data_IF_361773711013
#
_entry.id   IF_361773711013
#
_cell.length_a   1.000
_cell.length_b   1.000
_cell.length_c   1.000
_cell.angle_alpha   90.00
_cell.angle_beta   90.00
_cell.angle_gamma   90.00
#
_symmetry.space_group_name_H-M   'P 1'
#
loop_
_entity.id
_entity.type
_entity.pdbx_description
1 polymer ?
#
# COMPACT_ATOMS: atom_id res chain seq x y z
N UNK A 1 46.75 4.89 -2.25
CA UNK A 1 45.67 3.44 -3.05
C UNK A 1 46.77 3.18 -4.06
N UNK A 2 45.96 1.75 -4.33
CA UNK A 2 46.40 1.14 -5.68
C UNK A 2 46.32 1.50 -6.74
N UNK A 3 47.60 1.89 -7.76
CA UNK A 3 47.84 2.85 -8.57
C UNK A 3 46.95 1.85 -9.92
N UNK A 4 46.97 0.47 -10.14
CA UNK A 4 46.66 -0.03 -11.40
C UNK A 4 45.23 0.14 -10.45
N UNK A 5 44.36 -0.31 -9.87
CA UNK A 5 43.20 0.09 -9.37
C UNK A 5 42.28 1.33 -9.50
N UNK A 6 43.21 2.66 -9.37
CA UNK A 6 42.75 4.05 -10.05
C UNK A 6 42.71 4.01 -11.14
N UNK A 7 43.66 3.29 -12.06
CA UNK A 7 43.88 3.35 -13.30
C UNK A 7 42.71 2.66 -13.89
N UNK A 8 42.11 1.54 -13.57
CA UNK A 8 40.99 0.56 -14.10
C UNK A 8 39.78 1.70 -13.90
N UNK A 9 39.45 2.23 -12.50
CA UNK A 9 38.26 2.91 -11.78
C UNK A 9 38.06 3.98 -13.22
N UNK A 10 39.22 4.90 -13.22
CA UNK A 10 39.61 6.32 -14.08
C UNK A 10 39.06 5.59 -15.76
N UNK A 11 39.08 4.21 -16.39
CA UNK A 11 39.13 4.10 -17.93
C UNK A 11 37.68 3.34 -18.13
N UNK A 12 37.39 3.10 -17.09
CA UNK A 12 35.53 3.02 -16.39
C UNK A 12 34.47 3.69 -16.34
N UNK A 13 35.00 4.70 -15.93
CA UNK A 13 33.86 5.94 -14.82
C UNK A 13 34.41 7.27 -15.19
N UNK A 14 35.39 7.07 -16.15
CA UNK A 14 36.15 9.16 -16.48
C UNK A 14 34.86 9.70 -17.68
N UNK A 15 34.39 8.81 -18.87
CA UNK A 15 33.73 9.12 -19.32
C UNK A 15 32.54 8.42 -19.25
N UNK A 16 32.39 7.78 -18.80
CA UNK A 16 30.53 7.18 -18.20
C UNK A 16 29.29 7.94 -17.96
N UNK A 17 28.28 7.87 -18.65
CA UNK A 17 27.31 8.55 -18.10
C UNK A 17 26.33 8.10 -16.94
N UNK A 18 25.33 8.89 -16.53
CA UNK A 18 24.41 7.99 -15.79
C UNK A 18 23.93 6.73 -16.10
N UNK A 19 23.55 6.69 -17.11
CA UNK A 19 22.85 4.88 -17.67
C UNK A 19 23.92 3.96 -17.82
N UNK A 20 25.39 4.14 -17.58
CA UNK A 20 25.97 3.25 -18.11
C UNK A 20 26.37 2.18 -16.33
N UNK A 21 25.72 1.80 -16.42
CA UNK A 21 25.37 0.47 -14.85
C UNK A 21 25.89 -0.70 -15.69
N UNK A 22 27.20 -1.67 -15.30
CA UNK A 22 27.12 -2.82 -15.24
C UNK A 22 26.48 -3.80 -14.56
N UNK A 23 26.08 -3.36 -13.27
CA UNK A 23 25.62 -4.44 -12.35
C UNK A 23 23.86 -4.78 -12.93
N UNK A 24 23.59 -5.87 -13.44
CA UNK A 24 22.35 -6.42 -14.10
C UNK A 24 21.24 -6.02 -13.28
N UNK A 25 21.17 -5.84 -11.89
CA UNK A 25 20.14 -5.15 -11.21
C UNK A 25 19.90 -3.92 -11.41
N UNK A 26 20.86 -3.13 -11.33
CA UNK A 26 21.27 -1.53 -11.21
C UNK A 26 20.91 -1.53 -12.84
N UNK A 27 21.48 -1.94 -13.75
CA UNK A 27 21.22 -1.87 -15.52
C UNK A 27 19.47 -1.73 -16.00
N UNK A 28 18.78 -2.79 -15.07
CA UNK A 28 17.22 -2.83 -15.19
C UNK A 28 16.36 -1.29 -14.76
N UNK A 29 17.32 -0.59 -13.23
CA UNK A 29 16.25 0.53 -13.19
C UNK A 29 16.97 1.87 -13.65
N UNK A 30 18.28 1.63 -14.47
CA UNK A 30 18.76 2.39 -15.24
C UNK A 30 17.73 2.77 -16.19
N UNK A 31 17.15 1.69 -17.04
CA UNK A 31 16.92 1.42 -18.53
C UNK A 31 15.70 1.74 -18.27
N UNK A 32 14.85 2.59 -17.30
CA UNK A 32 13.92 2.84 -17.09
C UNK A 32 13.91 4.47 -16.82
N UNK A 33 14.99 5.17 -16.02
CA UNK A 33 15.11 6.40 -15.73
C UNK A 33 15.87 7.21 -16.64
N UNK A 34 16.88 6.39 -17.71
CA UNK A 34 17.41 7.12 -18.55
C UNK A 34 17.40 6.66 -20.16
N UNK A 35 16.93 7.92 -20.73
CA UNK A 35 16.81 7.84 -22.05
C UNK A 35 18.58 8.49 -22.69
N UNK A 36 18.86 7.48 -24.21
CA UNK A 36 19.91 8.36 -24.45
C UNK A 36 21.31 7.68 -23.45
N UNK A 37 21.34 7.24 -22.87
CA UNK A 37 22.20 6.71 -21.31
C UNK A 37 22.21 8.38 -20.27
N UNK A 38 22.47 9.51 -20.82
CA UNK A 38 22.39 10.45 -20.08
C UNK A 38 21.37 11.44 -19.77
N UNK A 39 20.62 11.29 -20.26
CA UNK A 39 18.91 12.05 -19.64
C UNK A 39 18.13 11.19 -18.93
N UNK A 40 17.57 11.92 -18.06
CA UNK A 40 16.75 11.62 -16.91
C UNK A 40 15.48 12.67 -16.89
N UNK A 41 14.35 12.55 -17.08
CA UNK A 41 13.29 13.22 -17.11
C UNK A 41 13.04 13.46 -15.81
N UNK A 42 12.90 14.99 -15.71
CA UNK A 42 12.57 15.44 -14.46
C UNK A 42 11.73 15.34 -13.19
N UNK A 43 11.93 14.60 -12.16
CA UNK A 43 11.05 14.47 -11.01
C UNK A 43 9.73 15.13 -11.17
N UNK A 44 9.75 16.02 -11.36
CA UNK A 44 8.87 17.59 -11.14
C UNK A 44 8.44 18.08 -12.40
N UNK A 45 8.75 17.12 -13.33
CA UNK A 45 7.78 17.40 -14.56
C UNK A 45 6.74 16.42 -14.72
N UNK A 46 5.96 17.00 -15.73
CA UNK A 46 4.24 16.69 -16.03
C UNK A 46 3.29 16.15 -15.17
N UNK A 47 1.89 16.17 -15.32
CA UNK A 47 1.22 15.73 -14.34
C UNK A 47 1.95 14.72 -13.49
N UNK A 48 2.03 14.25 -12.43
CA UNK A 48 2.44 13.36 -11.18
C UNK A 48 1.34 11.99 -11.33
N UNK A 49 1.97 11.10 -11.02
CA UNK A 49 1.45 9.86 -10.88
C UNK A 49 1.91 8.75 -10.05
N UNK A 50 1.12 7.99 -9.71
CA UNK A 50 1.52 6.80 -8.79
C UNK A 50 2.95 6.25 -8.88
N UNK A 51 3.94 6.73 -8.15
CA UNK A 51 5.37 5.95 -7.57
C UNK A 51 5.86 6.36 -9.63
N UNK A 52 5.89 7.56 -10.39
CA UNK A 52 6.06 7.71 -11.42
C UNK A 52 5.65 6.85 -13.30
N UNK A 53 4.68 5.62 -12.59
CA UNK A 53 4.51 4.51 -13.50
C UNK A 53 3.31 5.32 -14.67
N UNK A 54 3.34 4.85 -16.06
CA UNK A 54 2.41 5.00 -17.23
C UNK A 54 1.09 5.42 -16.34
N UNK A 55 0.61 6.54 -16.93
CA UNK A 55 -1.26 7.07 -16.80
C UNK A 55 -1.75 6.39 -17.80
N UNK A 56 -2.51 5.76 -17.54
CA UNK A 56 -3.11 4.53 -18.35
C UNK A 56 -4.62 4.18 -17.75
N UNK A 57 -5.50 5.32 -18.00
CA UNK A 57 -6.76 5.20 -17.17
C UNK A 57 -7.76 4.86 -18.36
N UNK A 58 -7.36 4.45 -19.65
CA UNK A 58 -8.52 4.17 -20.68
C UNK A 58 -8.65 2.49 -20.58
N UNK A 59 -7.17 1.91 -20.00
CA UNK A 59 -7.33 0.20 -19.57
C UNK A 59 -8.90 -0.25 -19.02
N UNK A 60 -9.07 0.40 -18.26
CA UNK A 60 -10.20 0.36 -17.63
C UNK A 60 -11.43 0.08 -18.12
N UNK A 61 -11.15 0.57 -19.56
CA UNK A 61 -12.62 0.34 -20.66
C UNK A 61 -12.06 -0.81 -21.21
N UNK A 62 -11.43 -1.41 -21.79
CA UNK A 62 -10.66 -3.00 -22.32
C UNK A 62 -10.74 -3.96 -21.27
N UNK A 63 -11.51 -4.80 -21.56
CA UNK A 63 -11.84 -6.19 -21.12
C UNK A 63 -10.54 -6.91 -19.84
N UNK A 64 -9.09 -6.93 -20.68
CA UNK A 64 -8.13 -7.37 -20.06
C UNK A 64 -7.25 -6.52 -20.04
N UNK A 65 -7.51 -5.25 -19.31
CA UNK A 65 -7.33 -4.04 -18.44
C UNK A 65 -5.74 -3.39 -19.50
N UNK A 66 -5.54 -4.11 -20.74
CA UNK A 66 -4.38 -3.78 -20.98
C UNK A 66 -3.37 -4.56 -21.10
N UNK A 67 -3.53 -6.22 -20.83
CA UNK A 67 -2.92 -6.56 -20.01
C UNK A 67 -1.53 -6.82 -18.94
N UNK A 68 -2.33 -5.39 -17.81
CA UNK A 68 -1.71 -5.41 -16.93
C UNK A 68 -1.38 -6.41 -15.63
N UNK A 69 -0.59 -6.33 -14.71
CA UNK A 69 -0.06 -7.41 -13.77
C UNK A 69 -0.79 -6.58 -12.68
N UNK A 70 -0.54 -5.29 -12.48
CA UNK A 70 -0.78 -4.39 -11.20
C UNK A 70 -1.83 -3.32 -12.13
N UNK A 71 -2.66 -2.84 -11.02
CA UNK A 71 -3.08 -1.23 -11.53
C UNK A 71 -3.23 -0.72 -9.93
N UNK A 72 -2.55 0.39 -10.51
CA UNK A 72 -2.71 1.67 -8.95
C UNK A 72 -4.04 2.26 -9.21
N UNK A 73 -4.85 2.63 -8.32
CA UNK A 73 -5.85 2.95 -8.53
C UNK A 73 -6.02 4.00 -7.15
N UNK A 74 -6.62 5.19 -7.46
CA UNK A 74 -6.90 6.15 -6.56
C UNK A 74 -8.07 5.79 -5.95
N UNK A 75 -8.58 5.94 -4.68
CA UNK A 75 -10.14 5.99 -3.80
C UNK A 75 -10.39 6.88 -3.44
N UNK A 76 -10.35 8.25 -4.16
CA UNK A 76 -10.57 9.55 -3.08
C UNK A 76 -11.92 9.83 -2.66
N UNK A 77 -12.35 9.04 -1.03
CA UNK A 77 -13.10 8.82 -0.77
C UNK A 77 -13.09 9.09 1.15
N UNK A 78 -13.55 9.86 1.56
CA UNK A 78 -13.76 10.00 3.00
C UNK A 78 -15.22 10.26 3.93
N UNK A 79 -16.15 9.96 3.61
CA UNK A 79 -17.62 9.77 4.01
C UNK A 79 -17.74 9.00 5.36
N UNK A 80 -16.90 7.43 5.59
CA UNK A 80 -17.10 7.41 6.47
C UNK A 80 -16.43 7.44 7.98
N UNK A 81 -15.33 8.86 7.82
CA UNK A 81 -14.51 9.29 8.89
C UNK A 81 -15.73 9.66 9.77
N UNK A 82 -15.24 9.48 11.28
CA UNK A 82 -16.18 9.78 12.82
C UNK A 82 -15.55 10.56 13.51
N UNK A 83 -14.48 10.94 12.92
CA UNK A 83 -13.61 12.50 13.62
C UNK A 83 -13.39 13.63 12.72
N UNK A 84 -11.43 13.08 11.99
CA UNK A 84 -11.20 14.36 11.12
C UNK A 84 -11.09 13.83 9.66
N UNK A 85 -12.33 14.29 9.14
CA UNK A 85 -11.87 14.34 7.25
C UNK A 85 -10.82 14.84 6.97
N UNK A 86 -10.47 14.17 5.72
CA UNK A 86 -9.45 15.13 4.70
C UNK A 86 -8.90 13.77 3.96
N UNK A 87 -8.94 12.54 4.13
CA UNK A 87 -7.98 11.43 3.57
C UNK A 87 -9.09 11.28 1.90
N UNK A 88 -10.39 12.21 1.58
CA UNK A 88 -10.30 12.16 0.15
C UNK A 88 -9.30 12.48 -0.62
N UNK A 89 -8.55 13.67 -0.18
CA UNK A 89 -7.11 14.10 -0.88
C UNK A 89 -5.79 13.23 -0.78
N UNK A 90 -5.76 12.43 -0.13
CA UNK A 90 -4.96 11.26 0.38
C UNK A 90 -4.04 10.99 -1.63
N UNK A 91 -5.14 10.83 -2.49
CA UNK A 91 -4.72 9.53 -3.62
C UNK A 91 -4.05 11.09 -4.52
N UNK A 92 -4.48 12.39 -4.03
CA UNK A 92 -3.95 13.28 -4.72
C UNK A 92 -2.39 13.69 -4.35
N UNK A 93 -2.13 13.58 -2.90
CA UNK A 93 -1.22 14.03 -2.31
C UNK A 93 0.03 12.65 -2.79
N UNK A 94 -0.39 11.79 -2.60
CA UNK A 94 0.51 10.42 -2.68
C UNK A 94 0.99 10.32 -4.07
N UNK A 95 0.53 10.39 -4.87
CA UNK A 95 0.74 11.12 -6.48
C UNK A 95 1.56 12.20 -6.46
N UNK A 96 1.75 13.06 -5.61
CA UNK A 96 2.61 14.39 -5.88
C UNK A 96 3.84 13.87 -5.48
N UNK A 97 4.39 12.89 -4.52
CA UNK A 97 5.58 12.31 -4.48
C UNK A 97 6.64 11.47 -5.37
N UNK A 98 7.35 12.48 -5.92
CA UNK A 98 8.21 12.33 -6.72
C UNK A 98 9.83 11.48 -6.69
N UNK A 99 10.03 11.72 -5.22
CA UNK A 99 11.00 10.69 -4.86
C UNK A 99 11.06 9.31 -4.06
N UNK A 100 11.03 8.43 -4.86
CA UNK A 100 10.81 6.88 -4.08
C UNK A 100 11.85 6.51 -5.17
N UNK A 101 11.87 6.56 -6.29
CA UNK A 101 13.01 5.96 -7.13
C UNK A 101 12.56 4.40 -7.44
N UNK A 102 12.92 3.80 -8.66
CA UNK A 102 12.59 2.49 -9.47
C UNK A 102 13.13 1.31 -8.79
N UNK A 103 14.31 1.09 -7.94
CA UNK A 103 14.93 0.07 -7.24
C UNK A 103 14.63 -0.27 -5.65
N UNK A 104 13.96 -1.34 -5.16
CA UNK A 104 14.08 -1.62 -3.71
C UNK A 104 15.63 -2.12 -3.50
N UNK A 105 16.14 -1.60 -2.64
CA UNK A 105 17.67 -2.18 -2.59
C UNK A 105 17.93 -3.52 -1.47
N UNK A 106 17.51 -3.66 -0.74
CA UNK A 106 16.88 -5.01 0.04
C UNK A 106 16.47 -6.03 -0.34
N UNK A 107 15.37 -6.47 -0.97
CA UNK A 107 14.64 -7.12 -2.07
C UNK A 107 15.43 -7.48 -3.58
N UNK A 108 16.65 -6.10 -4.27
CA UNK A 108 17.16 -6.01 -5.19
C UNK A 108 16.02 -6.50 -6.63
N UNK A 109 14.93 -5.39 -5.80
CA UNK A 109 13.60 -5.56 -7.41
C UNK A 109 13.64 -4.28 -8.04
N UNK A 110 12.83 -4.14 -9.39
CA UNK A 110 12.62 -2.81 -9.92
C UNK A 110 11.43 -3.41 -10.32
N UNK A 111 10.41 -2.95 -9.52
CA UNK A 111 9.40 -3.58 -9.54
C UNK A 111 8.81 -3.36 -11.38
N UNK A 112 9.09 -1.81 -12.14
CA UNK A 112 8.52 -1.27 -12.68
C UNK A 112 8.84 -2.76 -14.25
N UNK A 113 10.17 -2.92 -14.50
CA UNK A 113 10.64 -4.17 -14.92
C UNK A 113 10.76 -5.50 -14.96
N UNK A 114 10.05 -5.65 -13.96
CA UNK A 114 9.25 -7.04 -13.71
C UNK A 114 7.63 -7.47 -13.95
N UNK A 115 6.89 -6.25 -13.90
CA UNK A 115 5.64 -6.09 -13.99
C UNK A 115 5.26 -5.01 -14.63
N UNK A 116 4.07 -5.39 -15.70
CA UNK A 116 3.30 -4.54 -16.30
C UNK A 116 2.31 -3.74 -15.24
N UNK A 117 3.22 -2.55 -14.69
CA UNK A 117 2.03 -1.80 -13.44
C UNK A 117 1.62 -0.48 -14.35
N UNK A 118 0.80 0.37 -13.95
CA UNK A 118 0.11 1.30 -14.16
C UNK A 118 -0.59 1.96 -13.51
N UNK A 119 -0.37 3.51 -13.08
CA UNK A 119 -1.58 4.13 -12.54
C UNK A 119 -2.84 4.50 -13.70
N UNK A 120 -4.01 3.74 -13.08
CA UNK A 120 -5.26 3.75 -14.16
C UNK A 120 -6.06 4.67 -13.67
N UNK A 121 -6.19 5.65 -12.78
CA UNK A 121 -6.73 6.77 -12.21
C UNK A 121 -7.11 6.39 -10.89
N UNK A 122 -8.57 7.09 -11.02
CA UNK A 122 -9.20 7.21 -9.94
C UNK A 122 -10.69 6.44 -9.92
N UNK A 123 -11.14 5.93 -8.99
CA UNK A 123 -12.47 5.06 -9.06
C UNK A 123 -13.74 6.15 -9.20
N UNK A 124 -14.16 5.86 -10.71
CA UNK A 124 -15.45 6.69 -10.53
C UNK A 124 -16.42 6.73 -10.01
N UNK A 125 -17.03 7.56 -9.01
CA UNK A 125 -18.03 8.04 -7.89
C UNK A 125 -19.40 8.37 -8.81
N UNK A 126 -20.47 7.72 -8.82
CA UNK A 126 -21.83 8.39 -8.87
C UNK A 126 -22.13 9.06 -8.36
N UNK A 127 -22.33 9.65 -6.73
CA UNK A 127 -22.25 10.53 -5.89
C UNK A 127 -21.15 10.93 -4.87
N UNK A 128 -21.03 12.21 -4.57
CA UNK A 128 -19.94 12.91 -3.61
C UNK A 128 -20.75 12.64 -2.16
N UNK A 129 -22.47 12.26 -1.90
CA UNK A 129 -23.30 12.63 -0.85
C UNK A 129 -23.81 11.34 -0.26
N UNK A 130 -23.23 9.79 -1.21
CA UNK A 130 -23.81 8.71 -0.63
C UNK A 130 -22.74 7.88 -0.35
N UNK A 131 -22.48 7.47 1.01
CA UNK A 131 -21.19 6.01 1.29
C UNK A 131 -21.44 4.75 0.74
N UNK A 132 -22.95 4.61 0.66
CA UNK A 132 -23.16 3.52 0.05
C UNK A 132 -23.33 3.02 -0.92
N UNK A 133 -23.70 4.42 -1.76
CA UNK A 133 -23.33 4.11 -3.40
C UNK A 133 -21.83 4.54 -3.68
N UNK A 134 -20.79 5.24 -3.03
CA UNK A 134 -19.55 5.46 -2.86
C UNK A 134 -18.87 3.67 -2.91
N UNK A 135 -19.53 2.98 -1.58
CA UNK A 135 -18.91 1.71 -1.44
C UNK A 135 -19.31 0.56 -2.84
N UNK A 136 -20.61 0.79 -3.29
CA UNK A 136 -21.13 0.25 -4.30
C UNK A 136 -20.19 0.23 -5.60
N UNK A 137 -19.85 1.63 -6.15
CA UNK A 137 -19.03 1.82 -6.94
C UNK A 137 -17.59 1.64 -6.58
N UNK A 138 -16.94 1.53 -5.44
CA UNK A 138 -15.11 1.07 -5.74
C UNK A 138 -15.66 -0.71 -5.73
N UNK A 139 -16.62 -1.06 -4.82
CA UNK A 139 -16.71 -2.86 -5.26
C UNK A 139 -16.92 -2.95 -6.83
N UNK A 140 -17.72 -2.61 -7.77
CA UNK A 140 -18.03 -2.69 -8.90
C UNK A 140 -17.02 -2.06 -9.73
N UNK A 141 -15.84 -1.37 -9.20
CA UNK A 141 -14.69 -1.37 -10.08
C UNK A 141 -14.02 -2.31 -9.99
N UNK A 142 -13.32 -2.35 -8.46
CA UNK A 142 -12.58 -3.37 -7.95
C UNK A 142 -12.91 -4.83 -8.49
N UNK A 143 -14.02 -5.41 -8.75
CA UNK A 143 -14.50 -6.61 -9.48
C UNK A 143 -14.31 -6.41 -10.83
N UNK A 144 -14.28 -5.35 -11.57
CA UNK A 144 -13.74 -5.66 -12.66
C UNK A 144 -12.09 -5.90 -12.97
N UNK A 145 -11.22 -5.10 -12.20
CA UNK A 145 -9.62 -5.28 -12.40
C UNK A 145 -9.61 -6.83 -11.59
N UNK A 146 -10.30 -7.48 -10.96
CA UNK A 146 -9.84 -8.52 -10.14
C UNK A 146 -9.95 -9.71 -11.24
N UNK A 147 -11.50 -9.76 -12.22
CA UNK A 147 -11.95 -10.23 -12.97
C UNK A 147 -11.20 -10.02 -14.01
N UNK A 148 -10.07 -9.47 -14.67
CA UNK A 148 -9.22 -9.21 -15.56
C UNK A 148 -8.10 -10.02 -15.20
N UNK A 149 -7.94 -10.48 -13.73
CA UNK A 149 -6.59 -10.99 -13.54
C UNK A 149 -5.20 -10.05 -12.72
N UNK A 150 -6.04 -9.03 -13.06
CA UNK A 150 -4.92 -7.55 -12.67
C UNK A 150 -4.77 -7.44 -10.80
N UNK A 151 -3.58 -7.70 -9.98
CA UNK A 151 -3.56 -6.84 -8.93
C UNK A 151 -3.68 -5.75 -8.64
N UNK A 152 -4.78 -5.32 -7.71
CA UNK A 152 -5.00 -3.94 -7.25
C UNK A 152 -4.73 -3.78 -6.14
N UNK A 153 -3.57 -2.59 -6.37
CA UNK A 153 -3.21 -1.59 -5.38
C UNK A 153 -3.57 -0.31 -5.48
N UNK A 154 -4.42 -0.13 -3.75
CA UNK A 154 -5.01 0.97 -3.78
C UNK A 154 -4.48 2.23 -3.28
N UNK A 155 -4.79 3.55 -3.53
CA UNK A 155 -4.28 4.43 -2.27
C UNK A 155 -5.48 5.15 -2.04
N UNK A 156 -6.21 4.90 -0.69
CA UNK A 156 -7.64 5.29 -0.76
C UNK A 156 -7.68 7.09 -0.06
N UNK A 157 -8.37 7.23 0.38
CA UNK A 157 -9.39 7.65 1.66
C UNK A 157 -9.36 7.39 2.61
N UNK A 158 -10.71 7.45 3.56
CA UNK A 158 -10.67 6.76 5.15
C UNK A 158 -10.65 4.99 4.68
N UNK A 159 -10.31 4.58 5.95
CA UNK A 159 -10.30 3.00 6.03
C UNK A 159 -11.12 2.27 5.41
N UNK A 160 -12.59 2.95 5.51
CA UNK A 160 -13.90 2.37 4.79
C UNK A 160 -14.28 1.76 3.61
N UNK A 161 -12.87 1.67 2.77
CA UNK A 161 -12.94 1.31 1.45
C UNK A 161 -12.91 0.08 1.23
N UNK A 162 -12.39 -0.38 2.18
CA UNK A 162 -10.90 -1.52 1.96
C UNK A 162 -12.09 -2.83 2.41
N UNK A 163 -13.25 -2.69 3.13
CA UNK A 163 -14.45 -3.40 2.87
C UNK A 163 -14.83 -3.41 1.53
N UNK A 164 -15.29 -2.77 0.58
CA UNK A 164 -15.63 -2.64 -0.42
C UNK A 164 -14.46 -3.01 -1.53
N UNK A 165 -12.79 -3.04 -1.33
CA UNK A 165 -12.29 -3.64 -2.25
C UNK A 165 -11.85 -5.07 -1.94
N UNK A 166 -12.18 -5.75 -0.76
CA UNK A 166 -12.33 -6.85 -0.09
C UNK A 166 -13.20 -7.81 -0.81
N UNK A 167 -14.75 -7.09 -1.52
CA UNK A 167 -15.88 -7.68 -1.44
C UNK A 167 -14.93 -8.04 -2.75
N UNK A 168 -14.63 -7.33 -3.76
CA UNK A 168 -14.24 -8.04 -5.03
C UNK A 168 -12.85 -8.91 -4.97
N UNK A 169 -11.72 -8.57 -4.15
CA UNK A 169 -11.03 -9.53 -4.23
C UNK A 169 -10.82 -10.85 -3.64
N UNK A 170 -11.84 -10.98 -2.58
CA UNK A 170 -12.05 -12.36 -1.72
C UNK A 170 -13.27 -12.79 -1.97
N UNK A 171 -14.11 -12.26 -3.78
CA UNK A 171 -15.81 -12.99 -4.08
C UNK A 171 -15.46 -14.09 -4.44
N UNK A 172 -14.05 -15.15 -4.92
CA UNK A 172 -14.20 -16.54 -5.17
C UNK A 172 -14.06 -17.35 -3.94
N UNK A 173 -12.81 -16.53 -3.05
CA UNK A 173 -12.37 -17.06 -1.76
C UNK A 173 -12.23 -16.39 -0.72
N UNK A 174 -12.33 -16.40 0.55
CA UNK A 174 -11.95 -15.41 1.50
C UNK A 174 -10.29 -15.84 1.12
N UNK A 175 -9.76 -14.20 1.57
CA UNK A 175 -8.51 -13.99 1.66
C UNK A 175 -7.61 -14.41 2.91
N UNK A 176 -6.54 -13.87 3.61
CA UNK A 176 -5.45 -13.85 4.23
C UNK A 176 -5.17 -12.35 4.69
N UNK A 177 -5.29 -11.50 5.44
CA UNK A 177 -4.92 -10.38 5.63
C UNK A 177 -3.52 -10.20 6.32
N UNK A 178 -2.69 -9.21 6.12
CA UNK A 178 -1.93 -8.82 6.84
C UNK A 178 -2.29 -7.09 6.86
N UNK A 179 -2.50 -6.81 8.47
CA UNK A 179 -3.36 -5.47 8.56
C UNK A 179 -2.11 -4.79 9.63
N UNK A 180 -1.71 -3.47 8.76
CA UNK A 180 -0.54 -2.45 9.70
C UNK A 180 -1.51 -1.11 10.20
N UNK A 181 -1.91 -0.96 11.06
CA UNK A 181 -3.04 0.31 11.80
C UNK A 181 -2.52 0.34 13.24
N UNK A 182 -2.91 1.33 13.88
CA UNK A 182 -3.23 1.78 15.40
C UNK A 182 -4.44 1.17 15.65
N UNK A 183 -5.50 0.90 14.92
CA UNK A 183 -7.07 0.08 15.59
C UNK A 183 -7.22 -0.98 14.81
N UNK A 184 -8.17 -1.70 15.36
CA UNK A 184 -8.44 -3.29 14.78
C UNK A 184 -9.00 -3.16 13.37
N UNK A 185 -10.11 -1.89 13.60
CA UNK A 185 -10.83 -1.59 12.87
C UNK A 185 -12.15 -2.71 11.90
N UNK A 186 -12.66 -3.17 13.62
CA UNK A 186 -13.41 -4.47 13.79
C UNK A 186 -14.82 -3.86 14.64
N UNK A 187 -14.99 -2.68 14.57
CA UNK A 187 -16.03 -1.65 15.69
C UNK A 187 -17.48 -1.64 14.85
N UNK A 188 -18.28 -1.83 15.70
CA UNK A 188 -19.86 -2.10 15.08
C UNK A 188 -20.45 -1.34 14.51
N UNK A 189 -21.86 -1.53 15.25
CA UNK A 189 -22.99 -0.01 14.18
C UNK A 189 -22.42 0.95 15.61
N UNK A 190 -22.21 2.04 14.46
CA UNK A 190 -22.14 3.53 15.53
C UNK A 190 -23.33 4.65 14.47
N UNK A 191 -24.34 5.20 15.77
CA UNK A 191 -25.08 5.77 14.99
C UNK A 191 -26.22 5.42 13.98
N UNK A 192 -26.41 4.06 14.06
CA UNK A 192 -27.15 3.40 12.79
C UNK A 192 -26.31 3.01 11.46
N UNK A 193 -25.17 3.16 11.47
CA UNK A 193 -24.51 2.86 10.58
C UNK A 193 -23.30 2.33 10.89
N UNK A 194 -23.48 0.87 9.96
CA UNK A 194 -22.29 -0.34 9.90
C UNK A 194 -21.44 0.16 8.56
N UNK A 195 -21.41 1.29 8.22
CA UNK A 195 -20.41 1.79 7.64
C UNK A 195 -19.87 2.70 8.17
N UNK A 196 -18.27 2.81 8.59
CA UNK A 196 -17.69 3.66 8.64
C UNK A 196 -15.84 3.15 9.04
N UNK A 197 -15.47 4.26 9.02
CA UNK A 197 -13.73 3.78 8.76
C UNK A 197 -13.04 2.80 9.73
N UNK A 198 -13.61 2.86 10.93
CA UNK A 198 -13.63 1.97 12.24
C UNK A 198 -14.14 0.98 12.18
N UNK A 199 -14.56 0.09 11.35
CA UNK A 199 -15.29 -0.56 11.26
C UNK A 199 -15.22 -2.09 10.09
N UNK A 200 -14.68 -1.84 8.48
CA UNK A 200 -14.19 -2.07 7.34
C UNK A 200 -14.46 -3.75 7.68
N UNK A 201 -13.20 -3.93 8.61
CA UNK A 201 -12.88 -5.44 8.87
C UNK A 201 -13.42 -6.75 9.12
N UNK A 202 -14.85 -6.12 10.34
CA UNK A 202 -15.78 -6.77 10.85
C UNK A 202 -16.57 -6.97 9.84
N UNK A 203 -16.82 -5.97 8.90
CA UNK A 203 -18.06 -6.57 7.98
C UNK A 203 -17.20 -7.37 6.52
N UNK A 204 -16.08 -7.55 6.39
CA UNK A 204 -15.60 -8.26 5.47
C UNK A 204 -15.25 -9.46 5.59
N UNK A 205 -15.15 -10.12 7.19
CA UNK A 205 -15.47 -11.39 7.76
C UNK A 205 -17.01 -11.76 7.76
N UNK A 206 -17.86 -10.50 8.25
CA UNK A 206 -19.12 -11.08 8.13
C UNK A 206 -19.89 -11.10 6.45
N UNK A 207 -19.12 -10.48 5.41
CA UNK A 207 -19.74 -10.93 3.93
C UNK A 207 -18.88 -11.82 3.93
N UNK A 208 -17.62 -12.80 4.53
CA UNK A 208 -17.50 -13.91 3.81
C UNK A 208 -16.23 -13.96 2.91
N UNK A 209 -15.57 -12.55 3.02
CA UNK A 209 -14.81 -12.21 1.57
C UNK A 209 -13.32 -12.16 2.26
N UNK A 210 -12.91 -12.32 3.78
CA UNK A 210 -11.67 -12.34 4.89
C UNK A 210 -11.59 -13.66 5.85
N UNK A 211 -10.80 -14.16 5.71
CA UNK A 211 -10.53 -15.11 6.99
C UNK A 211 -9.92 -14.55 8.32
N UNK A 212 -10.96 -14.78 9.37
CA UNK A 212 -10.09 -13.92 10.67
C UNK A 212 -8.62 -14.92 10.93
N UNK A 213 -9.09 -15.93 10.86
CA UNK A 213 -8.05 -17.01 11.34
C UNK A 213 -7.03 -17.07 10.76
N UNK A 214 -6.59 -16.19 9.15
CA UNK A 214 -5.89 -16.12 8.42
C UNK A 214 -5.27 -14.17 8.55
N UNK A 215 -5.94 -13.88 9.53
CA UNK A 215 -5.74 -12.04 10.13
C UNK A 215 -5.11 -11.98 11.06
N UNK A 216 -4.10 -10.98 10.27
CA UNK A 216 -2.77 -10.24 12.06
C UNK A 216 -2.96 -8.73 11.50
N UNK A 217 -3.49 -8.30 12.94
CA UNK A 217 -3.27 -6.78 13.00
C UNK A 217 -2.08 -6.14 13.72
N UNK A 218 -0.88 -5.87 13.15
CA UNK A 218 -0.07 -4.95 13.72
C UNK A 218 0.40 -3.31 13.60
N UNK A 219 0.23 -2.70 15.41
CA UNK A 219 0.72 -1.73 15.66
C UNK A 219 -0.51 -0.63 16.62
N UNK A 220 -1.63 -1.97 16.69
CA UNK A 220 -2.93 -1.39 17.45
C UNK A 220 -2.65 -0.74 19.03
N UNK A 221 -2.88 0.22 19.09
CA UNK A 221 -2.86 1.03 20.57
C UNK A 221 -3.83 2.10 20.22
N UNK A 222 -3.67 2.70 21.53
CA UNK A 222 -4.70 3.35 22.09
C UNK A 222 -5.91 3.16 22.94
N UNK A 223 -6.57 4.16 23.05
CA UNK A 223 -8.12 4.24 24.06
C UNK A 223 -9.09 3.12 23.35
N UNK A 224 -8.74 2.76 22.77
CA UNK A 224 -10.15 1.86 21.40
C UNK A 224 -10.54 0.52 21.69
N UNK A 225 -9.05 -0.40 22.65
CA UNK A 225 -9.03 -1.71 22.48
C UNK A 225 -10.78 -2.55 22.69
N UNK A 226 -11.36 -1.79 24.06
CA UNK A 226 -12.97 -2.18 24.09
C UNK A 226 -13.66 -2.40 22.94
N UNK A 227 -13.20 -1.77 21.51
CA UNK A 227 -14.12 -1.51 20.76
C UNK A 227 -13.97 -2.56 19.78
N UNK A 228 -12.96 -3.72 19.86
CA UNK A 228 -12.27 -4.72 19.10
C UNK A 228 -12.58 -5.91 19.70
N UNK A 229 -13.84 -6.37 20.69
CA UNK A 229 -13.87 -7.80 21.09
C UNK A 229 -14.19 -8.86 19.70
N UNK A 230 -14.43 -8.06 18.82
CA UNK A 230 -14.90 -8.81 17.39
C UNK A 230 -13.27 -9.62 17.05
N UNK A 231 -11.88 -8.74 17.13
CA UNK A 231 -10.64 -9.61 16.33
C UNK A 231 -10.83 -10.78 17.62
N UNK A 232 -10.74 -10.41 18.65
CA UNK A 232 -10.06 -11.73 19.54
C UNK A 232 -11.33 -12.82 19.33
N UNK A 233 -12.50 -12.83 19.60
CA UNK A 233 -13.77 -13.59 19.18
C UNK A 233 -13.82 -14.46 18.24
N UNK A 234 -13.56 -13.45 16.62
CA UNK A 234 -13.23 -14.13 15.51
C UNK A 234 -12.04 -14.83 15.16
N UNK A 235 -11.06 -14.70 16.24
CA UNK A 235 -10.01 -15.82 15.80
C UNK A 235 -8.87 -14.86 15.40
N UNK A 236 -8.57 -13.64 14.78
CA UNK A 236 -7.49 -12.61 14.20
C UNK A 236 -6.30 -12.65 15.17
N UNK A 237 -5.30 -12.34 14.91
CA UNK A 237 -4.01 -12.36 15.31
C UNK A 237 -3.58 -10.76 15.86
N UNK A 238 -3.64 -10.39 17.27
CA UNK A 238 -3.48 -8.68 16.80
C UNK A 238 -2.54 -8.77 17.98
N UNK A 239 -1.41 -7.81 17.37
CA UNK A 239 -0.15 -7.42 17.59
C UNK A 239 -0.21 -6.08 18.05
N UNK A 240 -0.19 -5.44 19.51
CA UNK A 240 -0.15 -4.55 20.12
C UNK A 240 1.24 -3.40 20.21
N UNK A 241 1.43 -2.09 19.78
CA UNK A 241 2.59 -1.43 19.65
C UNK A 241 3.67 -1.92 20.45
N UNK A 242 3.37 -1.95 21.80
CA UNK A 242 4.23 -2.42 22.78
C UNK A 242 5.17 -3.30 22.46
N UNK A 243 4.41 -4.15 22.18
CA UNK A 243 4.89 -6.02 22.01
C UNK A 243 5.59 -5.83 20.57
N UNK A 244 5.55 -4.80 19.60
CA UNK A 244 6.59 -5.05 18.33
C UNK A 244 8.41 -5.31 19.15
N UNK A 245 8.27 -4.16 19.40
CA UNK A 245 9.53 -3.66 19.90
C UNK A 245 10.19 -4.74 21.12
N UNK A 246 9.19 -5.29 21.72
CA UNK A 246 9.48 -6.22 23.19
C UNK A 246 9.63 -7.91 22.06
N UNK A 247 9.07 -8.43 21.33
CA UNK A 247 9.26 -9.77 20.58
C UNK A 247 10.41 -9.24 19.25
N UNK A 248 10.80 -7.97 18.74
CA UNK A 248 11.60 -7.99 17.52
C UNK A 248 10.91 -8.12 15.99
N UNK A 249 11.46 -7.35 15.29
CA UNK A 249 10.54 -7.56 13.94
C UNK A 249 10.72 -8.45 13.49
N UNK A 250 12.04 -9.79 13.33
CA UNK A 250 12.15 -11.02 13.15
C UNK A 250 11.15 -11.85 13.31
N UNK A 251 10.50 -11.67 14.75
CA UNK A 251 9.81 -12.67 15.44
C UNK A 251 8.27 -12.29 14.97
N UNK A 252 7.72 -10.66 14.87
CA UNK A 252 6.51 -10.35 14.43
C UNK A 252 5.86 -10.80 12.67
N UNK A 253 7.72 -10.93 12.01
CA UNK A 253 7.55 -11.19 10.51
C UNK A 253 6.97 -12.58 10.16
N UNK A 254 7.54 -13.67 11.39
CA UNK A 254 7.96 -14.89 11.51
C UNK A 254 6.19 -15.25 11.66
N UNK A 255 5.68 -14.65 12.55
CA UNK A 255 4.10 -14.66 12.94
C UNK A 255 3.30 -13.86 12.23
N UNK A 256 3.61 -12.88 11.43
CA UNK A 256 2.43 -12.65 10.23
C UNK A 256 2.71 -13.77 9.07
N UNK A 257 3.83 -13.98 8.76
CA UNK A 257 3.71 -15.28 7.57
C UNK A 257 3.37 -16.90 8.53
N UNK A 258 3.46 -17.23 9.09
CA UNK A 258 2.59 -17.97 10.36
C UNK A 258 1.18 -17.84 9.89
N UNK A 259 0.39 -16.47 10.53
CA UNK A 259 -0.49 -16.59 10.37
C UNK A 259 -1.74 -16.42 8.69
N UNK A 260 -0.67 -15.80 7.99
CA UNK A 260 -1.15 -15.86 6.47
C UNK A 260 -0.96 -16.66 6.16
N UNK A 261 0.19 -17.57 5.96
CA UNK A 261 0.76 -19.52 5.46
C UNK A 261 0.87 -18.82 4.05
N UNK A 262 0.32 -19.95 3.28
CA UNK A 262 0.58 -19.33 1.69
C UNK A 262 -0.35 -19.25 0.66
N UNK A 263 -1.48 -19.27 1.24
CA UNK A 263 -2.50 -18.46 0.66
C UNK A 263 -2.90 -17.35 0.02
N UNK A 264 -4.08 -16.79 -1.00
CA UNK A 264 -4.06 -15.03 -0.98
C UNK A 264 -4.18 -14.51 0.35
N UNK A 265 -3.50 -13.47 -0.07
CA UNK A 265 -3.50 -12.02 1.07
C UNK A 265 -3.36 -10.87 0.78
N UNK A 266 -4.39 -10.28 1.49
CA UNK A 266 -4.38 -8.88 1.07
C UNK A 266 -3.32 -8.01 2.31
N UNK A 267 -2.93 -7.11 1.62
CA UNK A 267 -2.02 -6.16 2.42
C UNK A 267 -2.46 -4.82 2.81
N UNK A 268 -3.02 -4.42 3.83
CA UNK A 268 -3.74 -2.85 4.01
C UNK A 268 -2.98 -2.32 5.29
N UNK A 269 -2.34 -1.19 4.70
CA UNK A 269 -1.86 -0.45 5.64
C UNK A 269 -2.36 1.16 6.31
N UNK A 270 -2.68 1.22 7.07
CA UNK A 270 -2.85 2.67 7.92
C UNK A 270 -1.89 3.35 8.15
N UNK A 271 -2.11 4.68 7.70
CA UNK A 271 -0.56 5.72 7.95
C UNK A 271 -0.34 6.04 9.08
N UNK A 272 -1.83 5.81 9.94
CA UNK A 272 -1.69 6.25 11.60
C UNK A 272 -1.44 4.95 12.30
N UNK A 273 -0.75 3.96 11.68
CA UNK A 273 0.00 2.69 12.48
C UNK A 273 1.29 3.41 12.68
N UNK A 274 1.78 4.40 11.45
CA UNK A 274 3.08 5.26 12.20
C UNK A 274 2.87 6.54 13.03
N UNK A 275 4.05 6.24 14.11
CA UNK A 275 3.75 7.51 14.93
C UNK A 275 3.68 8.86 14.82
N UNK A 276 2.84 9.76 15.11
CA UNK A 276 2.40 10.88 14.58
C UNK A 276 3.28 11.93 14.04
N UNK A 277 4.52 11.29 14.69
CA UNK A 277 5.87 12.03 14.80
C UNK A 277 6.08 12.23 13.12
N UNK A 278 5.74 11.05 12.20
CA UNK A 278 6.14 10.67 11.22
C UNK A 278 5.03 10.70 10.03
N UNK A 279 4.11 10.52 10.47
CA UNK A 279 2.84 10.57 9.57
C UNK A 279 1.70 11.51 10.38
N UNK A 280 1.78 12.77 11.04
CA UNK A 280 0.82 13.89 11.30
C UNK A 280 -0.10 14.05 10.08
N UNK A 281 -0.56 13.53 9.50
CA UNK A 281 -1.23 14.00 7.84
C UNK A 281 -2.46 12.72 8.41
N UNK A 282 -3.07 12.33 9.04
CA UNK A 282 -4.09 11.44 9.29
C UNK A 282 -5.28 12.02 10.19
N UNK A 283 -6.64 10.97 9.82
CA UNK A 283 -7.49 11.51 10.87
C UNK A 283 -7.49 11.16 12.34
N UNK A 284 -6.61 9.79 12.66
CA UNK A 284 -6.79 9.46 14.12
C UNK A 284 -5.59 8.98 14.25
N UNK A 285 -4.77 9.78 14.54
CA UNK A 285 -3.41 9.64 15.70
C UNK A 285 -3.53 8.76 16.29
N UNK A 286 -2.71 8.31 16.74
CA UNK A 286 -2.00 7.78 18.28
C UNK A 286 -0.54 7.56 18.34
N UNK A 287 -0.57 8.31 19.75
CA UNK A 287 1.46 8.42 20.66
C UNK A 287 1.47 6.71 20.29
N UNK A 288 3.06 6.91 20.59
CA UNK A 288 3.80 5.93 20.40
C UNK A 288 3.46 4.54 19.58
N UNK A 289 3.27 5.09 18.21
CA UNK A 289 3.45 4.18 16.87
C UNK A 289 4.83 3.75 16.43
N UNK A 290 4.57 3.00 15.23
CA UNK A 290 5.83 2.05 14.28
C UNK A 290 6.34 3.74 14.32
N UNK A 291 7.84 3.53 13.89
CA UNK A 291 8.55 4.08 13.00
C UNK A 291 8.62 3.58 11.37
N UNK A 292 9.20 4.75 10.10
CA UNK A 292 8.88 4.05 8.97
C UNK A 292 10.29 3.21 8.88
N UNK A 293 11.14 3.11 9.77
CA UNK A 293 12.07 2.20 9.57
C UNK A 293 11.96 0.76 9.91
N UNK A 294 10.97 0.73 11.08
CA UNK A 294 10.21 -0.89 11.02
C UNK A 294 9.23 -0.61 10.63
N UNK A 295 8.45 -0.59 9.66
CA UNK A 295 7.37 -0.64 8.84
C UNK A 295 7.71 -1.18 7.69
N UNK A 296 9.50 -0.48 6.58
CA UNK A 296 9.87 -1.04 5.86
C UNK A 296 10.82 -2.55 5.99
N UNK A 297 11.24 -2.51 7.73
CA UNK A 297 11.59 -4.18 7.30
C UNK A 297 10.60 -4.99 7.64
N UNK A 298 9.52 -4.52 8.24
CA UNK A 298 8.32 -5.40 8.12
C UNK A 298 8.01 -5.89 6.72
N UNK A 299 7.86 -5.24 5.82
CA UNK A 299 7.11 -4.82 4.55
C UNK A 299 8.43 -5.94 3.85
N UNK A 300 9.21 -5.77 3.78
CA UNK A 300 10.43 -6.26 3.23
C UNK A 300 10.58 -7.88 4.07
N UNK A 301 10.49 -8.14 4.75
CA UNK A 301 10.23 -9.51 5.89
C UNK A 301 8.96 -10.16 4.73
N UNK A 302 7.88 -9.65 4.37
CA UNK A 302 6.61 -10.40 3.64
C UNK A 302 7.08 -11.17 2.60
N UNK A 303 8.46 -10.69 1.58
CA UNK A 303 8.26 -11.36 0.25
C UNK A 303 8.61 -12.50 0.05
N UNK A 304 7.91 -12.86 -1.06
CA UNK A 304 7.46 -14.32 -1.44
C UNK A 304 5.96 -14.79 -0.72
N UNK A 305 5.18 -13.81 0.30
CA UNK A 305 3.89 -13.98 0.91
C UNK A 305 3.01 -14.03 -0.78
N UNK A 306 2.12 -14.40 -0.65
CA UNK A 306 1.28 -14.22 -2.23
C UNK A 306 0.46 -13.58 -2.22
N UNK A 307 0.65 -12.03 -2.21
CA UNK A 307 -0.20 -10.60 -1.97
C UNK A 307 -1.24 -10.22 -3.20
N UNK A 308 -2.28 -10.58 -3.53
CA UNK A 308 -3.61 -10.32 -4.25
C UNK A 308 -4.27 -8.78 -4.37
N UNK A 309 -3.55 -7.82 -3.65
CA UNK A 309 -4.39 -6.73 -3.32
C UNK A 309 -3.85 -6.17 -2.16
N UNK A 310 -4.25 -5.15 -2.37
CA UNK A 310 -3.48 -3.95 -1.38
C UNK A 310 -3.84 -2.81 -1.22
N UNK A 311 -3.86 -1.81 0.02
CA UNK A 311 -4.41 -0.40 0.06
C UNK A 311 -3.17 0.48 0.54
N UNK A 312 -3.39 1.62 0.66
CA UNK A 312 -2.33 2.39 1.73
C UNK A 312 -3.78 3.79 1.75
N UNK A 313 -4.16 3.73 3.25
CA UNK A 313 -5.02 4.68 3.47
C UNK A 313 -5.11 5.38 4.49
N UNK A 314 -5.93 6.70 4.87
CA UNK A 314 -5.82 7.18 5.92
C UNK A 314 -4.58 8.66 5.55
N UNK A 315 -4.42 8.86 4.37
CA UNK A 315 -3.60 10.20 4.20
C UNK A 315 -4.45 10.89 4.05
N UNK A 316 -4.50 12.67 4.72
CA UNK A 316 -4.77 13.65 5.31
C UNK A 316 -4.10 14.46 5.04
N UNK A 317 -3.37 15.27 4.02
CA UNK A 317 -2.57 15.75 3.82
C UNK A 317 -2.63 17.21 4.56
N UNK A 318 -4.12 18.22 4.83
CA UNK A 318 -4.24 19.03 5.18
C UNK A 318 -3.56 19.30 6.96
N UNK A 319 -3.46 17.92 7.24
CA UNK A 319 -2.54 17.89 8.71
C UNK A 319 -1.20 17.53 8.46
N UNK A 320 -0.78 17.51 7.79
CA UNK A 320 0.73 17.40 7.27
C UNK A 320 0.95 18.14 6.12
N UNK A 321 1.98 20.08 6.85
CA UNK A 321 2.60 20.67 6.23
C UNK A 321 4.00 20.65 5.33
N UNK A 322 4.26 19.40 5.31
CA UNK A 322 5.59 19.26 5.07
C UNK A 322 5.51 17.44 4.09
N UNK A 323 4.42 17.14 3.77
CA UNK A 323 3.72 16.33 2.62
C UNK A 323 4.77 14.69 3.64
N UNK A 324 5.25 14.76 4.72
CA UNK A 324 6.19 13.30 5.42
C UNK A 324 5.26 12.29 5.04
N UNK A 325 3.92 11.95 5.44
CA UNK A 325 2.70 11.45 5.34
C UNK A 325 2.10 10.69 4.30
N UNK A 326 2.55 11.64 2.95
CA UNK A 326 2.51 11.42 1.57
C UNK A 326 3.93 10.08 0.92
N UNK A 327 4.93 11.15 1.83
CA UNK A 327 6.09 10.81 1.36
C UNK A 327 5.85 8.76 1.96
N UNK A 328 5.63 8.51 3.13
CA UNK A 328 5.33 7.40 3.94
C UNK A 328 4.36 6.22 3.06
N UNK A 329 3.41 7.28 2.85
CA UNK A 329 2.20 6.53 1.96
C UNK A 329 2.80 5.91 0.65
N UNK A 330 3.43 7.34 0.03
CA UNK A 330 3.80 6.68 -1.51
C UNK A 330 5.09 5.09 -1.66
N UNK A 331 6.33 5.54 -0.11
CA UNK A 331 6.71 4.29 -0.48
C UNK A 331 6.93 3.18 0.37
N UNK A 332 5.62 2.91 1.06
CA UNK A 332 4.59 2.01 1.17
C UNK A 332 4.23 1.27 0.25
N UNK A 333 3.50 2.27 -0.84
CA UNK A 333 2.72 1.79 -2.05
C UNK A 333 3.59 1.10 -2.75
N UNK A 334 5.02 1.58 -2.99
CA UNK A 334 6.15 1.03 -3.71
C UNK A 334 6.79 -0.22 -3.03
N UNK A 335 6.72 -0.08 -1.77
CA UNK A 335 7.21 -1.87 -0.90
C UNK A 335 5.97 -2.90 -1.78
N UNK A 336 4.80 -2.78 -1.15
CA UNK A 336 3.20 -3.39 -1.52
C UNK A 336 3.59 -3.61 -3.22
N UNK A 337 4.16 -2.84 -4.15
CA UNK A 337 4.10 -3.54 -5.75
C UNK A 337 5.80 -3.89 -6.09
N UNK A 338 6.21 -4.24 -4.82
CA UNK A 338 7.93 -4.90 -4.92
C UNK A 338 7.73 -5.58 -4.05
N UNK A 339 6.82 -6.50 -3.12
CA UNK A 339 5.90 -7.90 -3.06
C UNK A 339 5.10 -8.03 -3.91
N UNK A 340 4.32 -7.67 -4.21
CA UNK A 340 3.60 -8.24 -5.49
C UNK A 340 5.03 -8.83 -6.72
N UNK A 341 5.79 -7.92 -6.93
CA UNK A 341 6.96 -8.91 -7.51
C UNK A 341 7.62 -10.25 -7.23
N UNK A 342 8.03 -9.71 -6.30
CA UNK A 342 8.59 -10.44 -5.20
C UNK A 342 7.98 -12.11 -5.27
N UNK A 343 6.83 -12.20 -5.27
CA UNK A 343 5.47 -13.44 -5.17
C UNK A 343 5.73 -13.74 -6.38
N UNK A 344 5.93 -13.40 -7.54
CA UNK A 344 5.90 -13.71 -8.37
C UNK A 344 7.50 -14.45 -9.45
N UNK A 345 8.13 -14.51 -8.24
CA UNK A 345 9.80 -15.07 -8.40
C UNK A 345 9.65 -16.62 -7.94
#
# INVERSE_FOLDING_TARGET
MDQAKLAALRARYLDATGGDIDDPDFAKAAAQQFSESDRRKWPFADPATFLDLPFRPEVATLPDFGGLDVALIGVPMDLGVTNRAGARHGPRAVRAVERIGPYEHVLRITPAAELKAADIGDVPFRSRFSLESCHEDIEAFFATVVKAGVVPLAVGGDHSISRATLRAVGAAHPVGMIHIDAHCDTGGVYEGSKFHHGGPFRQAVLDGVLDPARTIQIGIRGGAEYLWEFSYVSGMTVIHAEEVPRLGLPAVIARAREVVGDGPTYLSFDVDSLDPGFAPGTGTPEMGGLTPREVLELLRGLAGVNIVGGDVVEVAPQYDPTSNTAQCAAQVLFELLCLVAAGRR
#
